data_IF_583094142701
#
_entry.id   IF_583094142701
#
_cell.length_a   1.000
_cell.length_b   1.000
_cell.length_c   1.000
_cell.angle_alpha   90.00
_cell.angle_beta   90.00
_cell.angle_gamma   90.00
#
_symmetry.space_group_name_H-M   'P 1'
#
loop_
_entity.id
_entity.type
_entity.pdbx_description
1 polymer ?
#
# COMPACT_ATOMS: atom_id res chain seq x y z
N UNK A 1 19.13 7.78 -2.98
CA UNK A 1 18.53 7.52 -3.45
C UNK A 1 18.30 7.34 -5.31
N UNK A 2 18.62 6.37 -5.87
CA UNK A 2 19.00 6.06 -7.24
C UNK A 2 17.79 6.54 -8.42
N UNK A 3 17.92 7.41 -8.95
CA UNK A 3 16.93 7.73 -10.14
C UNK A 3 17.30 7.48 -11.65
N UNK A 4 16.49 6.83 -12.18
CA UNK A 4 16.33 6.10 -13.20
C UNK A 4 15.33 7.50 -14.04
N UNK A 5 16.02 6.85 -15.21
CA UNK A 5 15.31 7.72 -16.45
C UNK A 5 13.84 6.91 -17.17
N UNK A 6 12.77 7.39 -17.05
CA UNK A 6 12.14 6.72 -17.78
C UNK A 6 11.09 7.44 -18.77
N UNK A 7 10.87 6.96 -20.17
CA UNK A 7 10.30 7.75 -20.74
C UNK A 7 8.95 7.34 -21.11
N UNK A 8 7.51 8.16 -20.62
CA UNK A 8 6.54 8.15 -20.78
C UNK A 8 5.82 8.18 -21.81
N UNK A 9 5.36 7.87 -22.44
CA UNK A 9 4.31 8.32 -23.59
C UNK A 9 2.83 9.09 -22.96
N UNK A 10 2.39 10.11 -23.13
CA UNK A 10 1.02 10.07 -22.35
C UNK A 10 0.33 11.12 -23.44
N UNK A 11 -0.79 10.93 -23.30
CA UNK A 11 -2.30 11.94 -23.99
C UNK A 11 -2.18 13.03 -23.84
N UNK A 12 -2.18 13.89 -24.97
CA UNK A 12 -2.31 15.53 -24.51
C UNK A 12 -2.97 15.80 -23.43
N UNK A 13 -4.10 15.34 -23.36
CA UNK A 13 -5.10 15.57 -22.26
C UNK A 13 -4.56 15.45 -20.82
N UNK A 14 -3.52 14.54 -20.85
CA UNK A 14 -2.79 14.14 -19.48
C UNK A 14 -1.69 15.18 -18.55
N UNK A 15 -1.03 15.53 -20.24
CA UNK A 15 0.37 16.20 -20.09
C UNK A 15 -0.03 17.80 -19.55
N UNK A 16 -1.34 18.28 -20.51
CA UNK A 16 -1.90 19.56 -19.94
C UNK A 16 -2.30 19.65 -18.17
N UNK A 17 -2.94 18.45 -18.15
CA UNK A 17 -3.60 18.37 -16.61
C UNK A 17 -2.07 18.20 -15.60
N UNK A 18 -1.12 17.69 -16.13
CA UNK A 18 -0.53 16.78 -14.93
C UNK A 18 0.69 18.49 -15.05
N UNK A 19 0.82 19.30 -16.19
CA UNK A 19 1.75 20.10 -16.45
C UNK A 19 0.62 21.56 -15.66
N UNK A 20 -0.13 21.50 -15.30
CA UNK A 20 -1.02 22.49 -14.38
C UNK A 20 -1.40 22.45 -13.16
N UNK A 21 -1.51 21.26 -12.61
CA UNK A 21 -0.85 20.62 -10.75
C UNK A 21 0.35 21.08 -10.62
N UNK A 22 1.59 20.66 -11.58
CA UNK A 22 2.84 20.92 -11.49
C UNK A 22 2.93 22.33 -11.18
N UNK A 23 2.56 23.24 -12.11
CA UNK A 23 2.47 24.58 -11.81
C UNK A 23 1.65 25.49 -10.56
N UNK A 24 0.59 24.70 -10.29
CA UNK A 24 0.04 24.81 -9.38
C UNK A 24 0.32 24.49 -8.02
N UNK A 25 1.36 23.64 -8.14
CA UNK A 25 1.79 23.19 -6.74
C UNK A 25 3.51 23.75 -6.63
N UNK A 26 3.73 24.27 -7.68
CA UNK A 26 5.30 24.43 -7.68
C UNK A 26 6.34 23.56 -8.39
N UNK A 27 5.35 22.24 -8.24
CA UNK A 27 6.40 21.42 -9.04
C UNK A 27 6.93 21.11 -10.44
N UNK A 28 8.25 20.40 -10.90
CA UNK A 28 8.00 19.80 -11.79
C UNK A 28 7.06 18.72 -12.97
N UNK A 29 7.01 18.42 -14.13
CA UNK A 29 5.78 17.55 -13.87
C UNK A 29 6.44 15.95 -13.44
N UNK A 30 8.01 15.92 -13.84
CA UNK A 30 8.21 14.83 -13.32
C UNK A 30 8.26 14.29 -11.76
N UNK A 31 8.04 15.58 -10.66
CA UNK A 31 7.76 15.25 -9.63
C UNK A 31 6.81 14.72 -9.27
N UNK A 32 5.58 15.79 -10.17
CA UNK A 32 4.25 15.67 -10.42
C UNK A 32 3.71 13.79 -10.60
N UNK A 33 4.71 13.42 -11.54
CA UNK A 33 4.39 12.13 -11.87
C UNK A 33 4.88 10.99 -11.02
N UNK A 34 6.10 11.51 -10.30
CA UNK A 34 6.67 10.46 -9.19
C UNK A 34 5.65 10.03 -8.08
N UNK A 35 4.80 11.33 -7.71
CA UNK A 35 4.06 11.94 -6.01
C UNK A 35 3.04 10.52 -6.71
N UNK A 36 2.42 10.66 -7.93
CA UNK A 36 1.24 10.30 -7.96
C UNK A 36 1.34 8.65 -8.82
N UNK A 37 2.67 8.12 -9.05
CA UNK A 37 3.07 6.33 -9.47
C UNK A 37 3.32 6.36 -7.83
N UNK A 38 4.09 6.69 -7.12
CA UNK A 38 3.95 6.16 -5.54
C UNK A 38 2.60 6.09 -4.78
N UNK A 39 1.92 7.03 -4.99
CA UNK A 39 0.68 6.72 -4.17
C UNK A 39 -0.58 5.40 -5.06
N UNK A 40 -0.16 5.43 -6.01
CA UNK A 40 -0.48 4.22 -7.09
C UNK A 40 -0.11 3.26 -6.79
N UNK A 41 1.29 2.82 -6.68
CA UNK A 41 1.89 1.90 -5.94
C UNK A 41 1.71 1.33 -4.21
N UNK A 42 1.24 2.74 -3.87
CA UNK A 42 0.76 2.25 -2.26
C UNK A 42 -0.42 1.83 -2.06
N UNK A 43 -1.22 2.33 -2.86
CA UNK A 43 -2.84 1.59 -3.23
C UNK A 43 -2.98 -0.08 -3.78
N UNK A 44 -1.79 -0.55 -4.88
CA UNK A 44 -1.78 -1.50 -5.01
C UNK A 44 -1.23 -2.23 -3.74
N UNK A 45 -0.43 -1.89 -3.13
CA UNK A 45 0.09 -2.61 -2.06
C UNK A 45 -0.83 -3.27 -1.19
N UNK A 46 -2.02 -2.04 -0.87
CA UNK A 46 -2.84 -2.22 0.03
C UNK A 46 -3.95 -3.40 -0.51
N UNK A 47 -4.50 -3.26 -1.62
CA UNK A 47 -5.31 -3.65 -1.79
C UNK A 47 -4.50 -5.64 -2.09
N UNK A 48 -3.63 -5.70 -2.37
CA UNK A 48 -2.98 -7.00 -2.46
C UNK A 48 -3.18 -7.11 -1.06
N UNK A 49 -2.42 -6.40 -0.22
CA UNK A 49 -2.52 -7.09 1.14
C UNK A 49 -3.87 -7.57 1.88
N UNK A 50 -5.21 -6.58 1.49
CA UNK A 50 -6.44 -7.05 1.37
C UNK A 50 -7.03 -8.16 1.18
N UNK A 51 -6.41 -8.65 -0.54
CA UNK A 51 -7.13 -10.03 -1.03
C UNK A 51 -5.94 -11.16 -0.19
N UNK A 52 -5.03 -10.66 0.46
CA UNK A 52 -4.29 -11.98 0.99
C UNK A 52 -4.78 -11.78 2.50
N UNK A 53 -5.82 -11.37 3.18
CA UNK A 53 -6.37 -11.27 4.17
C UNK A 53 -7.46 -11.88 4.18
N UNK A 54 -8.39 -11.67 3.10
CA UNK A 54 -9.37 -12.22 2.79
C UNK A 54 -8.89 -13.72 2.95
N UNK A 55 -8.10 -14.36 1.61
CA UNK A 55 -7.86 -15.36 1.57
C UNK A 55 -7.15 -15.92 2.72
N UNK A 56 -6.83 -15.09 3.76
CA UNK A 56 -6.02 -16.09 4.97
C UNK A 56 -7.26 -15.92 6.09
N UNK A 57 -7.90 -15.50 6.24
CA UNK A 57 -9.42 -14.96 6.71
C UNK A 57 -10.24 -16.45 6.92
N UNK A 58 -10.55 -17.20 5.68
CA UNK A 58 -11.21 -18.52 5.23
C UNK A 58 -10.26 -19.43 6.02
N UNK A 59 -8.92 -19.50 5.83
CA UNK A 59 -8.20 -20.68 6.53
C UNK A 59 -8.12 -20.60 8.20
N UNK A 60 -8.22 -19.16 8.69
CA UNK A 60 -8.25 -18.62 9.91
C UNK A 60 -9.44 -18.88 10.67
N UNK A 61 -10.49 -18.81 9.88
CA UNK A 61 -12.09 -19.85 10.61
C UNK A 61 -11.82 -21.41 10.55
N UNK A 62 -11.15 -21.97 9.52
CA UNK A 62 -11.85 -23.49 9.55
C UNK A 62 -10.27 -24.40 9.83
N UNK A 63 -9.48 -23.62 10.47
CA UNK A 63 -8.25 -24.20 11.22
C UNK A 63 -8.14 -23.86 12.52
N UNK A 64 -8.67 -24.78 13.49
CA UNK A 64 -8.70 -24.63 15.12
C UNK A 64 -7.03 -24.65 15.66
N UNK A 65 -5.72 -24.94 14.68
CA UNK A 65 -4.59 -24.58 15.39
C UNK A 65 -4.65 -23.11 15.16
N UNK A 66 -4.64 -22.54 13.99
CA UNK A 66 -4.12 -21.11 13.85
C UNK A 66 -5.04 -20.23 15.07
N UNK A 67 -5.69 -20.54 15.95
CA UNK A 67 -6.72 -19.86 16.96
C UNK A 67 -6.30 -20.34 18.63
N UNK A 68 -5.30 -21.81 18.40
CA UNK A 68 -5.83 -22.55 19.64
C UNK A 68 -4.25 -21.54 20.80
N UNK A 69 -4.00 -20.63 20.28
CA UNK A 69 -3.26 -19.29 21.42
C UNK A 69 -4.17 -18.17 21.59
N UNK A 70 -5.32 -18.75 20.92
CA UNK A 70 -6.46 -17.12 21.47
C UNK A 70 -7.23 -18.02 22.24
N UNK A 71 -7.57 -19.06 22.36
CA UNK A 71 -8.35 -19.72 23.52
C UNK A 71 -7.64 -19.81 25.09
N UNK A 72 -6.62 -19.51 25.07
CA UNK A 72 -5.78 -19.40 26.39
C UNK A 72 -5.87 -18.57 27.38
N UNK A 73 -7.12 -17.32 26.76
CA UNK A 73 -6.92 -16.10 27.06
C UNK A 73 -8.05 -15.98 28.70
N UNK A 74 -6.82 -16.51 29.83
CA UNK A 74 -7.06 -17.05 30.98
C UNK A 74 -6.29 -17.43 31.90
N UNK A 75 -4.89 -17.49 31.47
CA UNK A 75 -3.34 -18.24 31.97
C UNK A 75 -2.71 -16.69 33.06
N UNK A 76 -2.80 -15.72 33.73
CA UNK A 76 -2.54 -14.62 34.04
C UNK A 76 -1.11 -14.89 34.08
N UNK A 77 -0.68 -13.56 33.31
CA UNK A 77 0.85 -13.23 32.82
C UNK A 77 1.19 -12.87 34.46
N UNK A 78 1.92 -13.83 35.38
CA UNK A 78 2.50 -13.79 36.55
C UNK A 78 3.90 -13.45 35.93
N UNK A 79 3.74 -11.72 36.88
CA UNK A 79 5.43 -10.88 36.92
C UNK A 79 6.21 -12.02 37.91
N UNK A 80 6.98 -12.70 37.82
CA UNK A 80 8.08 -13.18 38.76
C UNK A 80 8.53 -11.79 39.21
N UNK A 81 8.34 -11.82 40.20
CA UNK A 81 9.13 -10.95 41.10
C UNK A 81 11.10 -10.73 41.54
#
# INVERSE_FOLDING_TARGET
MNMYRAQIILEKKQHELLSRIAREEGKSISETVRDLLELALRERRRHQMELAAQALLEDYHSDPELTAFTALDGEDVQEAA
#
